data_IF_013410212825
#
_entry.id   IF_013410212825
#
_cell.length_a   1.000
_cell.length_b   1.000
_cell.length_c   1.000
_cell.angle_alpha   90.00
_cell.angle_beta   90.00
_cell.angle_gamma   90.00
#
_symmetry.space_group_name_H-M   'P 1'
#
loop_
_entity.id
_entity.type
_entity.pdbx_description
1 polymer ?
#
# COMPACT_ATOMS: atom_id res chain seq x y z
N UNK A 1 -17.07 -13.18 27.66
CA UNK A 1 -17.16 -12.21 26.10
C UNK A 1 -16.12 -11.68 26.40
N UNK A 2 -15.81 -10.68 26.98
CA UNK A 2 -14.77 -9.44 27.01
C UNK A 2 -13.76 -10.08 27.12
N UNK A 3 -13.63 -10.80 28.12
CA UNK A 3 -11.91 -10.97 28.10
C UNK A 3 -11.21 -12.11 27.11
N UNK A 4 -12.15 -12.84 26.82
CA UNK A 4 -11.61 -13.88 25.44
C UNK A 4 -11.24 -13.00 24.21
N UNK A 5 -12.13 -11.59 24.04
CA UNK A 5 -11.65 -10.64 22.94
C UNK A 5 -10.74 -10.17 23.27
N UNK A 6 -10.46 -9.72 24.41
CA UNK A 6 -8.79 -9.38 24.19
C UNK A 6 -7.59 -10.34 24.12
N UNK A 7 -7.94 -11.83 24.51
CA UNK A 7 -7.26 -12.89 24.28
C UNK A 7 -6.34 -12.60 23.08
N UNK A 8 -6.98 -13.03 21.96
CA UNK A 8 -7.21 -12.81 20.70
C UNK A 8 -6.43 -11.97 19.73
N UNK A 9 -7.04 -10.52 20.67
CA UNK A 9 -6.11 -9.29 20.02
C UNK A 9 -4.87 -9.20 20.24
N UNK A 10 -4.49 -9.47 21.85
CA UNK A 10 -3.16 -9.31 22.51
C UNK A 10 -1.89 -10.91 21.75
N UNK A 11 -2.78 -11.87 21.44
CA UNK A 11 -2.01 -12.92 21.09
C UNK A 11 -1.77 -12.70 19.61
N UNK A 12 -2.31 -12.27 18.86
CA UNK A 12 -2.12 -11.54 17.32
C UNK A 12 -1.15 -10.58 16.93
N UNK A 13 -1.34 -9.74 18.18
CA UNK A 13 -0.07 -8.87 18.40
C UNK A 13 0.96 -8.86 18.56
N UNK A 14 1.17 -9.84 19.75
CA UNK A 14 2.12 -10.40 19.85
C UNK A 14 2.48 -11.59 18.76
N UNK A 15 2.22 -12.13 18.02
CA UNK A 15 2.73 -13.04 17.03
C UNK A 15 2.99 -12.91 15.59
N UNK A 16 2.21 -11.17 15.44
CA UNK A 16 2.94 -10.38 13.82
C UNK A 16 3.56 -9.78 14.50
N UNK A 17 3.85 -9.24 15.81
CA UNK A 17 5.33 -7.99 15.89
C UNK A 17 6.77 -9.13 16.40
N UNK A 18 6.40 -10.66 16.34
CA UNK A 18 7.47 -11.94 16.40
C UNK A 18 7.41 -12.16 15.04
N UNK A 19 7.22 -11.96 14.40
CA UNK A 19 6.94 -12.57 12.96
C UNK A 19 7.51 -11.43 12.15
N UNK A 20 7.09 -10.16 12.35
CA UNK A 20 7.77 -9.55 10.92
C UNK A 20 8.95 -8.42 11.52
N UNK A 21 9.18 -8.07 12.77
CA UNK A 21 10.14 -6.97 13.48
C UNK A 21 11.16 -7.63 13.65
N UNK A 22 11.58 -9.38 14.59
CA UNK A 22 12.88 -9.60 14.66
C UNK A 22 13.74 -9.52 13.12
N UNK A 23 14.88 -9.13 13.90
CA UNK A 23 15.82 -9.35 12.63
C UNK A 23 15.45 -8.47 11.30
N UNK A 24 14.71 -7.26 11.36
CA UNK A 24 14.42 -6.27 10.29
C UNK A 24 15.56 -5.98 9.42
N UNK A 25 16.55 -5.48 10.08
CA UNK A 25 17.83 -4.82 9.69
C UNK A 25 19.28 -6.01 9.94
N UNK A 26 18.99 -6.92 9.87
CA UNK A 26 20.13 -8.31 10.01
C UNK A 26 21.10 -8.37 8.95
N UNK A 27 19.81 -7.71 8.14
CA UNK A 27 20.45 -8.15 5.93
C UNK A 27 20.61 -7.18 5.49
N UNK A 28 21.25 -6.80 4.94
CA UNK A 28 21.78 -5.99 4.54
C UNK A 28 20.54 -6.06 2.89
N UNK A 29 20.42 -4.69 2.49
CA UNK A 29 18.99 -4.54 1.36
C UNK A 29 20.08 -4.98 0.25
N UNK A 30 19.74 -6.41 0.07
CA UNK A 30 20.19 -7.20 -1.30
C UNK A 30 19.76 -7.32 -2.54
N UNK A 31 18.22 -7.25 -2.32
CA UNK A 31 17.40 -6.97 -3.41
C UNK A 31 17.27 -5.61 -4.07
N UNK A 32 17.85 -5.60 -5.62
CA UNK A 32 17.60 -4.54 -6.44
C UNK A 32 16.65 -3.18 -5.85
N UNK A 33 15.64 -3.81 -6.18
CA UNK A 33 14.33 -2.73 -5.49
C UNK A 33 14.48 -1.79 -4.37
N UNK A 34 14.78 -2.88 -3.31
CA UNK A 34 14.94 -2.37 -1.99
C UNK A 34 15.85 -1.11 -1.88
N UNK A 35 17.32 -1.78 -2.30
CA UNK A 35 18.43 -0.38 -2.37
C UNK A 35 18.22 0.90 -3.03
N UNK A 36 17.46 0.71 -4.67
CA UNK A 36 17.08 1.43 -4.91
C UNK A 36 15.98 2.84 -4.34
N UNK A 37 14.74 1.80 -3.56
CA UNK A 37 13.74 2.64 -3.14
C UNK A 37 14.45 3.19 -1.59
N UNK A 38 15.49 2.54 -0.75
CA UNK A 38 15.98 2.74 0.50
C UNK A 38 16.74 4.20 0.52
N UNK A 39 17.80 4.48 -0.78
CA UNK A 39 18.49 5.54 -1.16
C UNK A 39 17.93 6.46 -1.77
N UNK A 40 16.91 6.45 -2.82
CA UNK A 40 16.11 7.68 -3.20
C UNK A 40 15.44 8.39 -1.88
N UNK A 41 14.59 7.46 -0.88
CA UNK A 41 13.73 7.87 0.27
C UNK A 41 15.42 8.85 1.01
N UNK A 42 16.52 7.92 1.45
CA UNK A 42 17.94 8.82 2.09
C UNK A 42 18.17 9.96 1.08
N UNK A 43 18.02 9.87 -0.27
CA UNK A 43 18.67 11.17 -1.28
C UNK A 43 17.56 12.38 -1.02
N UNK A 44 16.43 12.05 -1.23
CA UNK A 44 15.10 13.07 -0.85
C UNK A 44 14.85 13.46 0.61
N UNK A 45 14.88 12.72 1.68
CA UNK A 45 14.92 13.23 2.92
C UNK A 45 16.45 14.23 3.20
N UNK A 46 17.58 13.92 2.54
CA UNK A 46 18.90 14.68 3.33
C UNK A 46 18.76 16.32 2.40
N UNK A 47 17.98 16.25 1.46
CA UNK A 47 17.69 17.24 0.36
C UNK A 47 17.17 17.86 0.72
N UNK A 48 15.81 17.74 1.95
CA UNK A 48 14.81 18.22 2.16
C UNK A 48 13.80 18.31 1.25
N UNK A 49 13.59 17.28 0.40
CA UNK A 49 12.57 17.17 -0.86
C UNK A 49 12.39 16.54 -0.90
N UNK A 50 10.72 16.82 -0.76
CA UNK A 50 9.93 15.92 -0.51
C UNK A 50 8.95 15.66 -1.92
N UNK A 51 9.49 16.21 -2.94
CA UNK A 51 8.27 16.25 -4.00
C UNK A 51 9.24 15.32 -5.72
N UNK A 52 10.41 15.66 -5.46
CA UNK A 52 11.13 14.97 -6.58
C UNK A 52 11.87 13.74 -6.17
N UNK A 53 11.90 12.62 -6.40
CA UNK A 53 12.54 11.36 -6.14
C UNK A 53 14.06 11.50 -7.16
N UNK A 54 14.82 10.80 -6.25
CA UNK A 54 16.54 10.75 -7.25
C UNK A 54 17.31 9.61 -6.53
N UNK A 55 17.91 9.41 -7.86
CA UNK A 55 19.10 7.70 -7.04
C UNK A 55 20.23 8.34 -7.90
N UNK A 56 21.20 8.07 -7.18
CA UNK A 56 22.45 8.91 -7.74
C UNK A 56 22.58 10.01 -7.86
N UNK A 57 21.46 11.12 -7.24
CA UNK A 57 21.49 12.49 -7.75
C UNK A 57 21.12 12.35 -9.19
N UNK A 58 20.29 11.21 -9.88
CA UNK A 58 19.95 11.76 -11.45
C UNK A 58 18.12 11.45 -10.84
N UNK A 59 17.37 12.15 -11.56
CA UNK A 59 15.96 12.06 -11.39
C UNK A 59 15.39 10.61 -11.50
N UNK A 60 14.35 9.78 -10.39
CA UNK A 60 13.91 8.87 -10.64
C UNK A 60 12.43 8.71 -11.17
N UNK A 61 12.12 7.89 -11.82
CA UNK A 61 10.33 8.46 -12.49
C UNK A 61 9.86 6.72 -12.36
N UNK A 62 10.14 5.95 -11.53
CA UNK A 62 9.62 4.58 -11.29
C UNK A 62 9.03 4.45 -10.64
N UNK A 63 8.52 5.00 -9.10
CA UNK A 63 7.53 5.28 -8.23
C UNK A 63 7.33 6.31 -7.70
N UNK A 64 5.95 6.32 -7.45
CA UNK A 64 5.46 7.91 -6.25
C UNK A 64 5.57 7.11 -5.22
N UNK A 65 6.03 8.82 -4.65
CA UNK A 65 6.49 8.84 -3.01
C UNK A 65 5.87 7.91 -1.77
N UNK A 66 4.68 7.78 -1.77
CA UNK A 66 4.17 7.25 -0.10
C UNK A 66 5.43 6.10 0.61
N UNK A 67 5.85 5.14 -0.38
CA UNK A 67 7.02 4.14 0.63
C UNK A 67 7.88 5.70 1.27
N UNK A 68 8.45 6.32 -0.04
CA UNK A 68 9.32 6.92 0.47
C UNK A 68 9.14 7.82 1.52
N UNK A 69 7.72 8.38 2.02
CA UNK A 69 7.41 9.21 3.43
C UNK A 69 7.11 7.91 4.16
N UNK A 70 7.18 7.19 4.23
CA UNK A 70 6.97 5.90 5.64
C UNK A 70 8.46 5.48 5.62
N UNK A 71 9.57 5.88 4.67
CA UNK A 71 10.92 5.57 5.32
C UNK A 71 11.59 6.80 5.59
N UNK A 72 11.39 8.24 5.35
CA UNK A 72 11.26 8.83 6.54
C UNK A 72 11.35 8.84 8.26
N UNK A 73 9.79 8.54 7.52
CA UNK A 73 9.76 8.29 9.52
C UNK A 73 10.42 7.38 10.06
N UNK A 74 10.65 6.24 9.28
CA UNK A 74 11.55 5.27 9.73
C UNK A 74 12.86 5.40 10.18
N UNK A 75 13.53 6.58 8.73
CA UNK A 75 14.93 6.94 9.16
C UNK A 75 15.14 7.47 10.22
N UNK A 76 14.10 8.86 10.15
CA UNK A 76 13.89 10.01 11.72
C UNK A 76 14.04 9.10 13.31
N UNK A 77 13.55 8.09 13.29
CA UNK A 77 13.38 7.13 14.76
C UNK A 77 14.60 6.57 14.83
N UNK A 78 14.97 5.99 13.81
CA UNK A 78 16.04 4.28 13.42
C UNK A 78 17.35 4.84 12.95
N UNK A 79 17.64 6.17 12.30
CA UNK A 79 18.73 6.14 11.38
C UNK A 79 18.77 5.66 10.16
N UNK A 80 19.58 5.96 9.23
CA UNK A 80 19.55 5.50 7.86
C UNK A 80 19.74 4.07 7.86
N UNK A 81 18.68 3.15 8.42
CA UNK A 81 19.57 1.91 9.16
C UNK A 81 18.61 1.05 8.17
N UNK A 82 18.79 -0.63 7.75
CA UNK A 82 17.97 -1.22 6.76
C UNK A 82 16.57 -1.72 7.73
N UNK A 83 16.58 -1.61 9.10
CA UNK A 83 15.77 -1.25 9.91
C UNK A 83 14.66 -0.24 9.96
N UNK A 84 15.31 0.90 9.63
CA UNK A 84 14.65 2.50 9.46
C UNK A 84 13.68 2.09 8.32
N UNK A 85 14.96 1.63 6.78
CA UNK A 85 13.84 1.39 5.79
C UNK A 85 12.98 0.74 5.76
N UNK A 86 12.51 -0.80 6.85
CA UNK A 86 11.45 -1.95 6.84
C UNK A 86 10.72 -1.87 8.01
N UNK A 87 10.76 -0.84 8.87
CA UNK A 87 9.83 -1.04 10.02
C UNK A 87 8.77 -0.46 9.18
N UNK A 88 8.47 0.50 8.51
CA UNK A 88 6.63 0.90 8.33
C UNK A 88 5.86 -0.48 7.10
N UNK A 89 7.28 -1.00 6.04
CA UNK A 89 6.54 -2.05 5.60
C UNK A 89 6.12 -3.22 6.99
N UNK A 90 6.94 -3.02 8.06
CA UNK A 90 6.11 -4.33 8.81
C UNK A 90 5.02 -3.99 9.50
N UNK A 91 5.09 -2.59 9.91
CA UNK A 91 3.72 -2.35 10.38
C UNK A 91 3.28 -1.80 9.18
N UNK A 92 2.56 -1.80 8.24
CA UNK A 92 1.75 -2.06 6.70
C UNK A 92 1.23 -3.53 7.20
N UNK A 93 1.95 -4.94 7.38
CA UNK A 93 1.67 -6.10 7.79
C UNK A 93 1.43 -6.44 9.05
N UNK A 94 0.99 -5.66 10.14
CA UNK A 94 0.53 -5.50 10.93
C UNK A 94 -1.12 -5.28 11.29
N UNK A 95 -1.00 -4.00 10.22
CA UNK A 95 -2.32 -3.50 9.96
C UNK A 95 -2.92 -3.92 9.15
N UNK A 96 -2.41 -4.83 7.90
CA UNK A 96 -3.36 -5.65 7.42
C UNK A 96 -4.21 -6.73 7.90
N UNK A 97 -3.42 -7.45 8.90
CA UNK A 97 -3.53 -8.71 9.92
C UNK A 97 -4.62 -8.18 10.68
N UNK A 98 -5.11 -7.21 11.14
CA UNK A 98 -5.81 -6.29 12.07
C UNK A 98 -6.91 -6.16 11.34
N UNK A 99 -7.19 -5.51 10.01
CA UNK A 99 -8.26 -5.27 9.34
C UNK A 99 -8.54 -6.40 9.10
N UNK A 100 -8.05 -7.12 8.53
CA UNK A 100 -8.72 -8.79 7.90
C UNK A 100 -9.16 -9.50 9.26
N UNK A 101 -8.49 -9.46 10.59
CA UNK A 101 -9.35 -9.98 11.92
C UNK A 101 -10.42 -9.09 12.30
N UNK A 102 -10.93 -7.84 12.02
CA UNK A 102 -12.17 -7.18 12.26
C UNK A 102 -12.78 -7.19 11.49
N UNK A 103 -12.41 -7.50 10.31
CA UNK A 103 -13.46 -7.61 9.22
C UNK A 103 -14.75 -9.08 9.32
N UNK A 104 -13.24 -10.03 9.11
CA UNK A 104 -14.02 -11.42 9.41
C UNK A 104 -14.80 -11.73 10.55
N UNK A 105 -13.80 -10.95 11.80
CA UNK A 105 -15.01 -11.17 13.25
C UNK A 105 -16.42 -10.41 12.66
N UNK A 106 -16.45 -9.43 12.22
CA UNK A 106 -17.84 -8.78 12.05
C UNK A 106 -18.87 -9.69 11.23
N UNK A 107 -18.29 -10.58 10.27
CA UNK A 107 -19.36 -11.48 9.86
C UNK A 107 -19.18 -13.29 10.48
N UNK A 108 -18.43 -13.58 11.12
CA UNK A 108 -18.47 -14.55 11.62
C UNK A 108 -17.94 -14.90 12.79
N UNK A 109 -17.37 -15.64 13.29
CA UNK A 109 -16.54 -15.59 14.99
C UNK A 109 -15.41 -15.24 15.27
N UNK A 110 -15.13 -14.97 16.11
CA UNK A 110 -13.81 -14.35 16.78
C UNK A 110 -12.69 -15.14 16.51
N UNK A 111 -13.30 -16.55 16.85
CA UNK A 111 -12.24 -17.81 16.43
C UNK A 111 -11.84 -18.17 14.99
N UNK A 112 -12.70 -18.06 13.58
CA UNK A 112 -12.53 -18.19 13.04
C UNK A 112 -11.67 -16.55 12.16
N UNK A 113 -11.97 -15.47 12.54
CA UNK A 113 -11.23 -14.33 12.44
C UNK A 113 -9.56 -14.18 12.84
N UNK A 114 -9.64 -15.06 13.88
CA UNK A 114 -8.22 -15.15 14.79
C UNK A 114 -7.29 -16.21 13.84
N UNK A 115 -8.15 -17.59 13.43
CA UNK A 115 -7.20 -18.51 12.56
C UNK A 115 -7.61 -18.20 11.27
N UNK A 116 -8.25 -17.32 10.43
CA UNK A 116 -7.77 -16.64 9.06
C UNK A 116 -6.35 -15.30 8.94
N UNK A 117 -6.68 -15.15 10.59
CA UNK A 117 -5.08 -13.57 10.43
C UNK A 117 -4.11 -14.80 10.62
N UNK A 118 -4.03 -15.99 11.42
CA UNK A 118 -3.12 -16.34 11.63
C UNK A 118 -2.34 -17.00 9.97
N UNK A 119 -4.01 -17.52 9.51
CA UNK A 119 -3.33 -18.71 8.24
C UNK A 119 -2.48 -17.46 7.48
N UNK A 120 -3.05 -16.24 7.35
CA UNK A 120 -2.30 -14.93 6.60
C UNK A 120 -0.91 -14.42 6.80
N UNK A 121 -0.79 -14.62 8.17
CA UNK A 121 0.32 -14.76 9.13
C UNK A 121 1.35 -15.12 8.70
N UNK A 122 1.36 -16.44 9.09
CA UNK A 122 2.11 -17.58 8.63
C UNK A 122 2.28 -17.95 7.14
N UNK A 123 1.72 -17.30 6.66
CA UNK A 123 1.50 -17.32 4.92
C UNK A 123 3.28 -16.91 4.66
N UNK A 124 4.25 -18.04 3.65
CA UNK A 124 5.50 -17.50 3.58
C UNK A 124 5.65 -16.22 2.89
N UNK A 125 4.62 -15.92 1.67
CA UNK A 125 4.91 -14.69 1.39
C UNK A 125 4.64 -13.71 1.64
N UNK A 126 3.64 -13.89 2.74
CA UNK A 126 3.13 -12.64 3.43
C UNK A 126 4.52 -11.99 4.65
N UNK A 127 5.15 -13.23 5.06
CA UNK A 127 6.07 -12.76 6.01
C UNK A 127 7.79 -12.05 4.84
N UNK A 128 7.96 -12.44 3.72
CA UNK A 128 8.68 -12.01 3.20
C UNK A 128 8.43 -10.49 2.64
N UNK A 129 6.72 -10.03 2.08
CA UNK A 129 6.93 -8.91 1.65
C UNK A 129 6.66 -7.84 2.08
N UNK A 130 6.05 -8.11 3.67
CA UNK A 130 6.29 -7.27 4.97
C UNK A 130 6.84 -6.68 5.40
N UNK A 131 8.57 -7.65 5.27
CA UNK A 131 10.03 -7.35 5.54
C UNK A 131 10.77 -6.74 4.50
N UNK A 132 10.27 -5.97 3.16
CA UNK A 132 11.32 -5.82 2.69
C UNK A 132 10.53 -4.18 2.27
N UNK A 133 11.98 -3.41 1.88
CA UNK A 133 11.58 -2.23 1.51
C UNK A 133 10.97 -1.50 0.50
N UNK A 134 10.02 -2.01 0.16
CA UNK A 134 9.05 -1.96 -1.25
C UNK A 134 7.79 -0.99 -1.10
N UNK A 135 7.14 -0.80 -2.22
CA UNK A 135 5.79 -0.30 -2.17
C UNK A 135 5.49 -1.34 -2.13
N UNK A 136 5.04 -2.23 -2.39
CA UNK A 136 3.99 -3.56 -2.36
C UNK A 136 3.27 -3.42 -0.96
N UNK A 137 3.99 -3.50 0.05
CA UNK A 137 3.45 -3.95 2.01
C UNK A 137 2.25 -2.29 1.72
N UNK A 138 2.50 -1.29 1.35
CA UNK A 138 1.44 -0.38 1.35
C UNK A 138 0.78 -0.31 0.67
N UNK A 139 0.58 -0.80 -0.51
CA UNK A 139 -0.88 -1.10 -1.02
C UNK A 139 -1.29 -2.69 -1.18
N UNK A 140 -0.77 -3.76 -0.59
CA UNK A 140 -1.50 -4.83 -0.19
C UNK A 140 -2.23 -4.00 0.99
N UNK A 141 -1.84 -3.32 2.00
CA UNK A 141 -2.59 -2.95 2.91
C UNK A 141 -4.08 -1.98 2.16
N UNK A 142 -3.44 -0.78 1.71
CA UNK A 142 -3.77 0.23 0.86
C UNK A 142 -5.68 -0.62 0.22
N UNK A 143 -5.08 -1.81 -0.25
CA UNK A 143 -6.11 -2.37 -1.46
C UNK A 143 -6.95 -3.34 -0.54
N UNK A 144 -6.40 -4.17 0.28
CA UNK A 144 -7.43 -4.46 1.58
C UNK A 144 -7.73 -3.58 2.04
N UNK A 145 -7.84 -2.56 2.70
CA UNK A 145 -8.53 -1.67 3.15
C UNK A 145 -9.69 -0.94 2.36
N UNK A 146 -9.20 -1.08 1.55
CA UNK A 146 -10.07 -0.29 -0.13
C UNK A 146 -11.35 -1.22 -0.41
N UNK A 147 -10.78 -2.84 -0.40
CA UNK A 147 -12.06 -3.53 -0.88
C UNK A 147 -12.74 -4.12 0.52
N UNK A 148 -12.18 -4.23 1.21
CA UNK A 148 -13.47 -3.94 2.53
C UNK A 148 -13.96 -3.19 3.02
N UNK A 149 -13.54 -1.71 2.54
CA UNK A 149 -14.57 -0.48 3.04
C UNK A 149 -15.51 -0.39 2.27
N UNK A 150 -15.26 -0.86 0.93
CA UNK A 150 -16.45 -1.02 -0.18
C UNK A 150 -17.10 -2.07 0.17
N UNK A 151 -16.75 -2.98 0.42
CA UNK A 151 -17.66 -4.03 0.77
C UNK A 151 -19.15 -3.73 1.82
N UNK A 152 -18.38 -2.72 2.94
CA UNK A 152 -18.91 -2.27 4.05
C UNK A 152 -19.67 -1.34 3.64
N UNK A 153 -19.64 -0.34 2.71
CA UNK A 153 -20.35 0.62 2.25
C UNK A 153 -21.41 -0.05 1.58
N UNK A 154 -21.15 -1.00 1.09
CA UNK A 154 -22.38 -1.18 0.06
C UNK A 154 -22.99 -2.57 0.85
N UNK A 155 -23.01 -3.16 1.93
CA UNK A 155 -23.78 -3.51 2.77
C UNK A 155 -24.45 -2.87 4.16
N UNK A 156 -23.65 -1.59 4.47
CA UNK A 156 -24.02 -0.84 5.56
C UNK A 156 -24.81 0.12 5.13
N UNK A 157 -24.61 0.72 3.93
CA UNK A 157 -24.80 2.59 3.31
C UNK A 157 -24.36 3.55 3.73
N UNK A 158 -23.41 3.26 4.68
CA UNK A 158 -23.00 4.54 5.67
C UNK A 158 -21.89 4.82 4.23
N UNK A 159 -21.71 6.57 4.20
CA UNK A 159 -20.87 7.06 2.93
C UNK A 159 -19.50 6.73 3.59
N UNK A 160 -19.45 6.79 5.12
CA UNK A 160 -17.92 7.01 5.49
C UNK A 160 -16.85 5.90 4.86
N UNK A 161 -17.50 4.78 4.42
CA UNK A 161 -17.08 3.58 4.37
C UNK A 161 -16.55 3.54 2.89
N UNK A 162 -17.32 4.37 2.11
CA UNK A 162 -17.21 4.77 0.88
C UNK A 162 -16.13 5.82 0.49
N UNK A 163 -15.84 6.92 1.29
CA UNK A 163 -14.89 7.68 1.60
C UNK A 163 -13.49 7.32 2.03
N UNK A 164 -13.87 6.51 2.98
CA UNK A 164 -12.24 5.72 3.15
C UNK A 164 -11.47 4.62 2.56
N UNK A 165 -12.66 4.10 1.58
CA UNK A 165 -12.12 3.82 0.20
C UNK A 165 -11.56 4.32 -0.54
N UNK A 166 -11.88 5.61 -1.10
CA UNK A 166 -11.77 6.63 -1.94
C UNK A 166 -10.07 6.95 -1.38
N UNK A 167 -10.20 7.49 0.36
CA UNK A 167 -8.79 7.63 0.62
C UNK A 167 -7.68 6.46 0.51
N UNK A 168 -8.04 4.94 0.46
CA UNK A 168 -7.15 4.19 0.83
C UNK A 168 -6.85 4.10 -0.75
N UNK A 169 -7.38 3.94 -1.64
CA UNK A 169 -7.48 3.89 -3.08
C UNK A 169 -6.23 5.23 -3.32
N UNK A 170 -6.77 6.44 -3.52
CA UNK A 170 -5.78 7.63 -3.34
C UNK A 170 -4.54 7.12 -3.08
N UNK A 171 -4.09 7.03 -1.43
CA UNK A 171 -2.87 6.38 -1.10
C UNK A 171 -2.46 5.09 -1.98
N UNK A 172 -3.47 4.21 -2.14
CA UNK A 172 -2.55 2.85 -2.55
C UNK A 172 -2.00 3.70 -3.84
N UNK A 173 -2.44 4.68 -5.07
CA UNK A 173 -1.71 5.23 -5.98
C UNK A 173 -0.88 6.20 -5.66
N UNK A 174 -0.64 6.56 -4.34
CA UNK A 174 0.84 7.11 -4.42
C UNK A 174 1.60 5.94 -3.81
N UNK A 175 1.49 4.87 -3.17
CA UNK A 175 2.16 3.71 -3.30
C UNK A 175 2.81 3.44 -4.52
N UNK A 176 2.09 3.01 -5.71
CA UNK A 176 2.17 2.11 -6.58
C UNK A 176 1.75 2.45 -7.84
N UNK A 177 0.88 3.21 -7.84
CA UNK A 177 0.40 4.50 -8.89
C UNK A 177 -0.91 3.57 -9.61
N UNK A 178 -1.33 3.66 -10.85
CA UNK A 178 -2.86 3.25 -11.06
C UNK A 178 -2.89 1.40 -10.92
N UNK A 179 -2.20 0.97 -10.75
CA UNK A 179 -2.30 -0.20 -10.66
C UNK A 179 -3.27 -0.75 -8.88
N UNK A 180 -3.15 0.33 -8.27
CA UNK A 180 -3.85 0.15 -7.24
C UNK A 180 -5.20 0.62 -7.48
N UNK A 181 -5.90 1.30 -7.93
CA UNK A 181 -6.94 1.29 -8.86
C UNK A 181 -7.69 0.13 -9.59
N UNK A 182 -6.76 -0.43 -10.83
CA UNK A 182 -6.87 -1.27 -11.01
C UNK A 182 -7.13 -2.50 -10.39
N UNK A 183 -7.21 -3.11 -9.02
CA UNK A 183 -6.41 -4.28 -8.56
C UNK A 183 -7.93 -3.82 -7.78
N UNK A 184 -7.41 -3.18 -6.56
CA UNK A 184 -9.08 -3.28 -6.08
C UNK A 184 -10.59 -2.65 -6.75
N UNK A 185 -9.86 -1.63 -7.57
CA UNK A 185 -11.47 -1.58 -8.26
C UNK A 185 -12.00 -2.69 -9.30
N UNK A 186 -11.28 -3.59 -9.56
CA UNK A 186 -11.27 -4.43 -10.69
C UNK A 186 -12.37 -5.92 -9.76
N UNK A 187 -11.78 -6.42 -8.54
CA UNK A 187 -12.10 -6.78 -7.53
C UNK A 187 -13.77 -6.49 -7.55
N UNK A 188 -13.84 -4.80 -6.97
CA UNK A 188 -14.98 -4.46 -5.98
C UNK A 188 -16.06 -4.52 -7.17
N UNK A 189 -15.79 -4.19 -8.80
CA UNK A 189 -16.53 -4.52 -10.14
C UNK A 189 -17.05 -5.72 -10.40
N UNK A 190 -16.17 -6.70 -10.27
CA UNK A 190 -16.46 -7.90 -10.82
C UNK A 190 -17.17 -9.12 -9.51
N UNK A 191 -17.35 -8.34 -7.94
CA UNK A 191 -17.53 -8.51 -7.42
C UNK A 191 -19.57 -7.79 -7.42
N UNK A 192 -19.59 -6.37 -7.52
CA UNK A 192 -20.95 -6.31 -8.37
C UNK A 192 -21.81 -6.84 -9.72
N UNK A 193 -20.93 -7.52 -10.27
CA UNK A 193 -20.95 -7.83 -11.93
C UNK A 193 -21.90 -9.30 -11.02
N UNK A 194 -20.68 -10.07 -10.16
CA UNK A 194 -21.89 -11.49 -9.36
C UNK A 194 -22.90 -10.91 -8.95
N UNK A 195 -22.60 -10.10 -7.58
CA UNK A 195 -24.49 -9.40 -6.91
C UNK A 195 -25.01 -9.03 -7.62
N UNK A 196 -25.01 -8.79 -8.94
CA UNK A 196 -26.33 -7.92 -10.33
C UNK A 196 -26.27 -6.52 -9.40
N UNK A 197 -25.43 -5.79 -9.07
CA UNK A 197 -25.43 -4.64 -8.36
C UNK A 197 -24.84 -3.11 -8.98
N UNK A 198 -24.51 -3.41 -10.59
CA UNK A 198 -23.66 -2.56 -11.35
C UNK A 198 -23.71 -1.54 -11.18
N UNK A 199 -26.06 -1.06 -11.34
CA UNK A 199 -26.06 0.03 -11.43
C UNK A 199 -25.97 0.79 -10.01
N UNK A 200 -25.52 0.17 -9.11
CA UNK A 200 -25.22 1.31 -7.93
C UNK A 200 -23.57 2.15 -8.01
N UNK A 201 -23.09 1.69 -8.51
CA UNK A 201 -21.68 2.34 -9.23
C UNK A 201 -22.60 4.02 -10.05
N UNK A 202 -23.43 4.40 -10.44
CA UNK A 202 -24.09 6.01 -11.05
C UNK A 202 -24.87 6.49 -10.15
N UNK A 203 -23.94 6.41 -8.40
CA UNK A 203 -24.35 6.78 -7.47
C UNK A 203 -23.69 8.12 -7.72
N UNK A 204 -24.50 9.55 -7.36
CA UNK A 204 -23.39 10.64 -6.98
C UNK A 204 -22.45 10.41 -6.00
N UNK A 205 -22.80 9.94 -4.71
CA UNK A 205 -21.70 9.18 -3.61
C UNK A 205 -20.21 8.79 -4.32
N UNK A 206 -20.43 8.21 -5.17
CA UNK A 206 -19.41 7.08 -6.67
C UNK A 206 -18.66 8.37 -6.72
N UNK A 207 -19.62 9.64 -7.50
CA UNK A 207 -18.39 10.46 -7.65
C UNK A 207 -17.77 11.59 -7.17
N UNK A 208 -18.91 11.52 -5.69
CA UNK A 208 -18.02 12.25 -4.61
C UNK A 208 -16.54 11.47 -3.94
N UNK A 209 -16.71 10.33 -3.98
CA UNK A 209 -15.35 9.07 -3.78
C UNK A 209 -14.59 9.74 -5.06
N UNK A 210 -14.76 9.45 -5.98
CA UNK A 210 -13.40 9.81 -7.27
C UNK A 210 -13.42 11.26 -6.86
N UNK A 211 -14.07 12.35 -6.52
CA UNK A 211 -13.06 13.46 -6.00
C UNK A 211 -12.27 13.47 -4.81
N UNK A 212 -12.78 12.61 -4.20
CA UNK A 212 -11.52 12.12 -2.95
C UNK A 212 -10.32 11.76 -3.10
N UNK A 213 -10.60 10.85 -3.79
CA UNK A 213 -9.01 9.50 -4.80
C UNK A 213 -8.59 10.60 -4.94
N UNK A 214 -9.15 11.48 -6.36
CA UNK A 214 -8.55 12.12 -6.85
C UNK A 214 -7.71 13.27 -5.89
N UNK A 215 -8.62 13.91 -4.79
CA UNK A 215 -7.95 15.26 -4.16
C UNK A 215 -6.37 14.28 -3.29
N UNK A 216 -6.77 13.15 -3.27
CA UNK A 216 -5.74 12.67 -2.49
C UNK A 216 -4.26 12.04 -3.02
N UNK A 217 -4.69 11.40 -4.30
CA UNK A 217 -3.59 11.52 -5.40
C UNK A 217 -2.40 12.20 -6.15
N UNK A 218 -3.45 13.14 -6.91
CA UNK A 218 -3.47 14.00 -7.79
C UNK A 218 -2.23 15.18 -7.26
N UNK A 219 -2.78 15.87 -6.22
CA UNK A 219 -1.60 17.00 -5.81
C UNK A 219 0.05 16.54 -6.06
N UNK A 220 0.48 15.41 -5.66
CA UNK A 220 1.91 15.02 -5.83
C UNK A 220 2.36 15.09 -7.32
N UNK A 221 0.92 14.15 -7.92
CA UNK A 221 1.48 14.37 -9.42
C UNK A 221 1.37 15.44 -9.88
N UNK A 222 1.09 16.28 -9.76
CA UNK A 222 0.93 17.87 -9.88
C UNK A 222 2.15 18.77 -9.56
N UNK A 223 2.61 18.62 -8.33
CA UNK A 223 3.67 19.16 -7.68
C UNK A 223 5.52 18.06 -8.80
N UNK A 224 5.24 17.02 -8.69
CA UNK A 224 6.24 16.54 -9.14
C UNK A 224 6.22 16.79 -10.82
N UNK A 225 5.14 16.70 -11.37
CA UNK A 225 5.26 17.20 -12.87
C UNK A 225 6.17 18.93 -13.04
N UNK A 226 5.26 19.81 -12.18
CA UNK A 226 6.01 21.60 -12.16
C UNK A 226 7.79 21.17 -12.23
N UNK A 227 8.01 20.89 -10.87
CA UNK A 227 9.14 20.54 -10.19
C UNK A 227 10.36 19.70 -11.40
N UNK A 228 9.57 19.03 -12.47
CA UNK A 228 10.90 18.09 -13.16
C UNK A 228 10.01 18.40 -14.44
N UNK A 229 9.66 19.90 -15.06
CA UNK A 229 9.09 20.28 -16.18
C UNK A 229 8.34 18.77 -17.32
N UNK A 230 7.64 18.03 -16.51
CA UNK A 230 7.27 16.81 -16.99
C UNK A 230 8.02 15.78 -17.30
N UNK A 231 9.33 15.56 -17.02
CA UNK A 231 10.24 14.67 -17.02
C UNK A 231 9.64 13.55 -16.49
N UNK A 232 8.81 13.46 -14.89
CA UNK A 232 8.73 12.74 -14.16
C UNK A 232 7.35 11.94 -14.48
N UNK A 233 6.29 12.51 -14.86
CA UNK A 233 5.08 12.24 -15.72
C UNK A 233 5.20 11.62 -16.76
N UNK A 234 6.24 11.99 -17.31
CA UNK A 234 6.70 11.06 -19.14
C UNK A 234 7.02 9.93 -18.67
N UNK A 235 8.31 10.00 -17.94
CA UNK A 235 8.94 8.48 -17.53
C UNK A 235 8.03 7.66 -16.69
N UNK A 236 7.22 8.01 -16.09
CA UNK A 236 5.95 7.67 -15.19
C UNK A 236 5.01 6.23 -16.18
N UNK A 237 4.35 7.53 -16.61
CA UNK A 237 3.56 6.92 -17.32
C UNK A 237 3.16 6.07 -18.84
N UNK A 238 4.71 6.95 -19.29
CA UNK A 238 4.82 6.21 -21.07
C UNK A 238 5.27 5.13 -21.26
N UNK A 239 6.89 5.12 -19.88
CA UNK A 239 7.93 4.33 -20.49
C UNK A 239 7.58 3.17 -19.44
N UNK A 240 7.20 3.35 -17.67
CA UNK A 240 7.15 2.21 -17.08
C UNK A 240 6.01 1.88 -16.66
N UNK A 241 4.60 2.64 -16.95
CA UNK A 241 3.14 2.29 -17.17
C UNK A 241 2.85 1.55 -18.85
N UNK A 242 2.79 2.25 -19.74
CA UNK A 242 2.37 2.17 -20.89
C UNK A 242 3.37 0.70 -21.63
N UNK A 243 4.73 1.21 -21.92
CA UNK A 243 5.67 0.96 -22.53
C UNK A 243 6.07 -0.59 -21.92
N UNK A 244 5.94 -0.26 -20.51
CA UNK A 244 5.84 -2.20 -20.32
C UNK A 244 4.82 -3.12 -20.31
N UNK A 245 3.88 -2.91 -21.06
CA UNK A 245 2.68 -3.56 -21.26
C UNK A 245 2.75 -3.90 -22.84
N UNK A 246 3.66 -3.08 -23.49
CA UNK A 246 3.44 -3.12 -24.97
C UNK A 246 4.79 -4.02 -25.50
N UNK A 247 6.05 -3.20 -24.80
CA UNK A 247 7.25 -4.56 -24.92
C UNK A 247 8.13 -4.81 -23.52
N UNK A 248 8.74 -5.96 -24.21
CA UNK A 248 9.84 -5.99 -22.62
C UNK A 248 10.88 -5.21 -22.78
N UNK A 249 10.92 -4.11 -21.98
CA UNK A 249 11.58 -3.29 -21.70
C UNK A 249 12.82 -3.97 -20.60
N UNK A 250 14.22 -4.00 -20.69
CA UNK A 250 15.47 -4.60 -20.43
C UNK A 250 15.57 -6.09 -20.98
N UNK A 251 16.53 -6.39 -21.89
CA UNK A 251 16.97 -8.10 -22.17
C UNK A 251 17.34 -8.72 -21.34
N UNK A 252 16.03 -9.51 -20.05
CA UNK A 252 15.80 -11.03 -19.87
C UNK A 252 15.80 -11.74 -20.59
N UNK A 253 16.86 -11.62 -21.93
CA UNK A 253 17.57 -13.42 -22.50
C UNK A 253 18.22 -13.48 -22.56
N UNK A 254 19.19 -13.90 -21.43
CA UNK A 254 20.12 -14.95 -21.44
C UNK A 254 20.26 -15.83 -19.66
#
# INVERSE_FOLDING_TARGET
MLQQNQKYFWLLLGLSALLLFPGLGKTPLWIYDEVRNAECAREMYQRNDWIVPTFNGGLRTLKPPLHYYFMFGGFKIFGFTEWGARFFSAVSGVLTIFITYFFVKKYSSQRQAFITSLVLLTSTHFLFEFRMSVPDPYLIFLNTASIFTAYLFFKEKKKYWLWLCAITMGLGTLAKGPVAIALAGAAIFIWLIWEKRVKEIFSWKILVAGIIMLVVAVPWYILVDKETNGEWTKGFFLQHNLGRFSEPMEGHGE
#
